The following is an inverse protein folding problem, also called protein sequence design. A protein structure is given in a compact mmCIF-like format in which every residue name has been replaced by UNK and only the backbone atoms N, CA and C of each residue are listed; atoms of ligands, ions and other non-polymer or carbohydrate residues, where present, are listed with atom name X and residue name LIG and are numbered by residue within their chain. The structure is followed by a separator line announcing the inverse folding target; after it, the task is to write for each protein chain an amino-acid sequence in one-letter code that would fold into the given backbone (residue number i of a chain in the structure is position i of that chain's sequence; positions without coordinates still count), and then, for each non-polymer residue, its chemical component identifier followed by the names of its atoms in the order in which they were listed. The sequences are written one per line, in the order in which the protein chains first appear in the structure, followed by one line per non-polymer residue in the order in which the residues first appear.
data_IF_880031842529
#
_entry.id   IF_880031842529
#
_cell.length_a   1.000
_cell.length_b   1.000
_cell.length_c   1.000
_cell.angle_alpha   90.00
_cell.angle_beta   90.00
_cell.angle_gamma   90.00
#
_symmetry.space_group_name_H-M   'P 1'
#
loop_
_entity.id
_entity.type
_entity.pdbx_description
1 polymer ?
#
# COMPACT_ATOMS: atom_id res chain seq x y z
N UNK A 1 1.31 -19.37 14.69
CA UNK A 1 -0.23 -19.06 14.77
C UNK A 1 0.13 -17.94 15.99
N UNK A 2 -0.67 -16.95 15.68
CA UNK A 2 -0.75 -15.85 16.31
C UNK A 2 -1.84 -15.72 16.38
N UNK A 3 -3.12 -16.42 16.80
CA UNK A 3 -4.59 -15.65 17.10
C UNK A 3 -4.49 -14.20 17.76
N UNK A 4 -5.36 -13.57 17.10
CA UNK A 4 -5.58 -12.17 17.69
C UNK A 4 -5.96 -12.04 19.19
N UNK A 5 -4.92 -11.89 20.15
CA UNK A 5 -5.28 -11.85 21.54
C UNK A 5 -6.00 -11.76 22.20
N UNK A 6 -6.55 -10.03 21.45
CA UNK A 6 -7.58 -8.84 21.82
C UNK A 6 -8.64 -8.44 20.58
N UNK A 7 -9.84 -8.99 20.43
CA UNK A 7 -10.35 -8.49 19.49
C UNK A 7 -11.12 -7.15 19.35
N UNK A 8 -10.98 -6.19 20.73
CA UNK A 8 -11.51 -5.14 20.81
C UNK A 8 -10.11 -4.30 20.47
N UNK A 9 -8.84 -4.57 20.26
CA UNK A 9 -7.74 -3.69 20.31
C UNK A 9 -8.30 -3.43 18.50
N UNK A 10 -8.54 -4.11 17.28
CA UNK A 10 -9.18 -3.61 16.25
C UNK A 10 -9.82 -2.65 15.85
N UNK A 11 -9.65 -1.64 15.16
CA UNK A 11 -10.20 -0.57 14.87
C UNK A 11 -11.74 -0.86 14.06
N UNK A 12 -12.50 0.39 14.59
CA UNK A 12 -13.65 -0.09 14.35
C UNK A 12 -14.46 -0.08 12.80
N UNK A 13 -13.51 0.58 12.20
CA UNK A 13 -13.74 0.71 10.80
C UNK A 13 -12.22 0.87 9.66
N UNK A 14 -12.58 0.32 8.69
CA UNK A 14 -13.55 -0.18 7.60
C UNK A 14 -14.08 -1.37 8.22
N UNK A 15 -15.28 -1.83 7.81
CA UNK A 15 -15.75 -3.08 7.81
C UNK A 15 -15.84 -3.18 6.68
N UNK A 16 -15.15 -4.56 6.38
CA UNK A 16 -15.23 -5.28 4.58
C UNK A 16 -16.32 -6.18 5.00
N UNK A 17 -17.31 -6.40 3.64
CA UNK A 17 -18.19 -7.28 4.07
C UNK A 17 -17.77 -7.85 2.47
N UNK A 18 -17.90 -9.32 3.20
CA UNK A 18 -17.98 -10.20 1.78
C UNK A 18 -19.16 -11.40 1.45
N UNK A 19 -19.80 -10.81 0.56
CA UNK A 19 -21.02 -11.86 0.17
C UNK A 19 -21.08 -12.68 -0.82
N UNK A 20 -20.98 -14.35 -0.03
CA UNK A 20 -20.96 -15.34 -1.01
C UNK A 20 -22.40 -15.44 -2.01
N UNK A 21 -22.18 -16.29 -3.22
CA UNK A 21 -23.62 -16.05 -4.15
C UNK A 21 -24.27 -17.53 -4.40
N UNK A 22 -24.91 -17.98 -3.99
CA UNK A 22 -25.83 -19.21 -4.88
C UNK A 22 -25.17 -19.75 -5.80
N UNK A 23 -24.66 -18.82 -7.02
CA UNK A 23 -24.24 -19.19 -8.24
C UNK A 23 -22.77 -19.27 -8.03
N UNK A 24 -21.91 -19.51 -7.20
CA UNK A 24 -20.69 -19.51 -6.56
C UNK A 24 -19.84 -18.67 -6.81
N UNK A 25 -20.65 -16.81 -7.13
CA UNK A 25 -20.17 -16.12 -7.30
C UNK A 25 -19.50 -15.52 -5.73
N UNK A 26 -18.62 -14.46 -5.84
CA UNK A 26 -17.95 -14.01 -4.40
C UNK A 26 -17.51 -12.46 -4.43
N UNK A 27 -18.48 -11.72 -3.44
CA UNK A 27 -17.92 -10.35 -3.95
C UNK A 27 -17.40 -9.68 -2.43
N UNK A 28 -16.69 -8.52 -2.72
CA UNK A 28 -15.79 -7.67 -1.49
C UNK A 28 -16.32 -6.25 -1.71
N UNK A 29 -16.69 -5.73 -0.48
CA UNK A 29 -17.59 -4.32 -0.79
C UNK A 29 -18.65 -4.32 -1.80
N UNK A 30 -19.09 -5.21 -2.50
CA UNK A 30 -19.97 -5.05 -3.55
C UNK A 30 -19.11 -5.20 -5.04
N UNK A 31 -18.09 -5.29 -5.22
CA UNK A 31 -17.25 -5.41 -6.32
C UNK A 31 -17.23 -7.56 -6.39
N UNK A 32 -17.25 -8.19 -7.73
CA UNK A 32 -17.56 -9.18 -7.98
C UNK A 32 -16.09 -9.67 -8.23
N UNK A 33 -15.96 -10.68 -7.57
CA UNK A 33 -14.16 -11.35 -8.10
C UNK A 33 -13.94 -12.16 -8.97
N UNK A 34 -13.26 -12.40 -9.81
CA UNK A 34 -13.22 -13.50 -10.35
C UNK A 34 -12.93 -15.06 -9.80
N UNK A 35 -13.59 -15.79 -9.80
CA UNK A 35 -13.35 -17.05 -8.75
C UNK A 35 -12.90 -18.62 -9.66
N UNK A 36 -11.64 -18.68 -9.32
CA UNK A 36 -11.04 -20.14 -10.30
C UNK A 36 -10.76 -20.56 -8.66
N UNK A 37 -11.63 -21.44 -8.50
CA UNK A 37 -11.65 -22.53 -7.30
C UNK A 37 -12.57 -21.55 -6.51
N UNK A 38 -12.62 -22.06 -4.53
CA UNK A 38 -13.43 -21.82 -3.64
C UNK A 38 -13.82 -20.35 -3.66
N UNK A 39 -14.77 -19.74 -3.64
CA UNK A 39 -15.13 -18.27 -3.59
C UNK A 39 -15.01 -17.93 -2.02
N UNK A 40 -14.94 -18.78 -1.31
CA UNK A 40 -14.42 -18.21 0.26
C UNK A 40 -13.06 -17.82 0.84
N UNK A 41 -12.39 -18.45 -0.53
CA UNK A 41 -10.61 -18.52 -0.56
C UNK A 41 -10.23 -17.32 -1.11
N UNK A 42 -10.87 -16.83 -2.21
CA UNK A 42 -10.88 -15.53 -2.94
C UNK A 42 -11.43 -14.59 -2.38
N UNK A 43 -12.62 -14.16 -1.56
CA UNK A 43 -12.88 -13.40 -1.08
C UNK A 43 -12.13 -13.25 0.10
N UNK A 44 -11.66 -14.03 1.35
CA UNK A 44 -10.75 -13.96 2.25
C UNK A 44 -9.18 -13.27 1.88
N UNK A 45 -8.52 -13.66 0.60
CA UNK A 45 -7.69 -13.36 -0.43
C UNK A 45 -7.56 -11.91 -0.48
N UNK A 46 -8.78 -11.31 -1.28
CA UNK A 46 -8.82 -10.51 -1.51
C UNK A 46 -9.11 -8.61 -0.27
N UNK A 47 -9.46 -9.90 1.14
CA UNK A 47 -9.83 -9.26 2.36
C UNK A 47 -8.35 -8.99 3.30
N UNK A 48 -7.52 -9.93 2.80
CA UNK A 48 -6.18 -10.13 2.97
C UNK A 48 -5.18 -9.04 2.51
N UNK A 49 -5.46 -8.76 1.69
CA UNK A 49 -4.54 -8.28 0.84
C UNK A 49 -5.00 -6.37 0.91
N UNK A 50 -6.43 -6.27 1.62
CA UNK A 50 -7.11 -5.02 1.98
C UNK A 50 -6.10 -4.69 4.01
N UNK A 51 -6.26 -5.73 4.30
CA UNK A 51 -5.21 -5.89 5.45
C UNK A 51 -4.12 -5.39 5.53
N UNK A 52 -3.37 -6.15 4.34
CA UNK A 52 -2.01 -5.82 4.16
C UNK A 52 -2.02 -4.59 3.66
N UNK A 53 -2.66 -3.96 3.16
CA UNK A 53 -2.39 -2.82 2.68
C UNK A 53 -2.80 -1.38 3.81
N UNK A 54 -3.50 -1.57 4.83
CA UNK A 54 -3.83 -1.21 5.75
C UNK A 54 -3.02 -1.31 6.73
N UNK A 55 -1.39 -2.21 6.76
CA UNK A 55 -0.89 -2.81 7.72
C UNK A 55 -1.22 -2.65 9.06
N UNK A 56 -2.58 -3.43 9.51
CA UNK A 56 -3.47 -3.80 10.46
C UNK A 56 -4.28 -4.57 9.87
N UNK A 57 -4.86 -5.51 11.27
CA UNK A 57 -6.37 -6.12 11.30
C UNK A 57 -7.13 -5.44 10.83
N UNK A 58 -8.48 -6.21 9.84
CA UNK A 58 -9.22 -5.95 9.06
C UNK A 58 -10.23 -6.56 9.73
N UNK A 59 -11.60 -5.57 10.21
CA UNK A 59 -13.20 -6.06 10.26
C UNK A 59 -13.94 -6.53 9.39
N UNK A 60 -14.13 -7.79 9.40
CA UNK A 60 -14.98 -8.71 8.09
C UNK A 60 -16.61 -8.81 8.46
N UNK A 61 -17.49 -8.50 7.74
CA UNK A 61 -18.18 -9.34 7.76
C UNK A 61 -18.66 -10.01 5.99
N UNK A 62 -18.97 -11.26 6.53
CA UNK A 62 -18.96 -12.22 5.83
C UNK A 62 -20.75 -12.66 5.68
N UNK A 63 -21.41 -13.01 4.47
CA UNK A 63 -22.65 -13.27 4.27
C UNK A 63 -22.46 -14.63 3.33
N UNK A 64 -23.62 -15.57 3.94
CA UNK A 64 -23.20 -17.04 3.60
C UNK A 64 -25.10 -16.49 1.85
N UNK A 65 -25.34 -18.10 1.15
CA UNK A 65 -26.32 -17.31 0.49
C UNK A 65 -27.43 -18.19 1.09
N UNK A 66 -27.39 -19.02 2.39
CA UNK A 66 -28.20 -19.42 3.52
C UNK A 66 -28.88 -18.20 4.04
N UNK A 67 -28.23 -17.38 4.19
CA UNK A 67 -28.27 -16.21 4.46
C UNK A 67 -28.14 -16.05 6.19
N UNK A 68 -26.47 -16.62 6.43
CA UNK A 68 -25.65 -16.66 8.06
C UNK A 68 -24.98 -15.65 7.90
N UNK A 69 -25.09 -14.69 8.57
CA UNK A 69 -23.65 -13.46 8.76
C UNK A 69 -22.51 -13.92 10.40
N UNK A 70 -21.90 -13.65 9.59
CA UNK A 70 -20.34 -14.03 10.43
C UNK A 70 -19.34 -12.60 9.95
N UNK A 71 -19.05 -12.54 11.73
CA UNK A 71 -18.22 -11.58 12.16
C UNK A 71 -16.80 -12.42 12.16
N UNK A 72 -15.91 -11.65 11.47
CA UNK A 72 -14.50 -12.05 11.80
C UNK A 72 -13.76 -10.53 11.57
N UNK A 73 -12.47 -11.10 12.27
CA UNK A 73 -11.03 -10.44 12.02
C UNK A 73 -9.96 -11.35 10.53
N UNK A 74 -9.85 -10.17 10.02
CA UNK A 74 -8.60 -10.79 8.73
C UNK A 74 -7.44 -10.10 9.54
N UNK A 75 -6.11 -10.39 9.54
CA UNK A 75 -5.25 -10.24 9.67
C UNK A 75 -4.11 -10.03 9.01
N UNK A 76 -3.20 -9.02 8.76
CA UNK A 76 -2.27 -8.50 7.53
C UNK A 76 -1.35 -10.45 7.02
N UNK A 77 -1.09 -10.85 8.02
CA UNK A 77 -0.67 -12.54 7.67
C UNK A 77 -1.62 -13.40 7.25
N UNK A 78 -2.82 -13.05 7.34
CA UNK A 78 -4.13 -13.80 6.41
C UNK A 78 -5.23 -14.85 7.39
N UNK A 79 -3.82 -14.64 8.80
CA UNK A 79 -4.87 -15.57 9.81
C UNK A 79 -6.20 -14.58 9.84
N UNK A 80 -7.61 -15.66 9.76
CA UNK A 80 -9.12 -15.11 10.08
C UNK A 80 -9.00 -15.70 11.39
N UNK A 81 -9.80 -14.47 12.37
CA UNK A 81 -9.92 -14.76 13.95
C UNK A 81 -12.17 -14.70 13.83
N UNK A 82 -12.22 -16.04 13.49
CA UNK A 82 -14.29 -15.35 14.08
C UNK A 82 -14.33 -14.96 15.11
N UNK A 83 -15.30 -14.20 15.00
CA UNK A 83 -15.89 -13.55 16.86
C UNK A 83 -17.42 -14.14 17.33
N UNK A 84 -17.76 -14.47 17.68
CA UNK A 84 -19.70 -15.03 18.35
C UNK A 84 -19.98 -14.00 18.96
N UNK A 85 -19.37 -12.63 18.85
CA UNK A 85 -20.60 -11.37 18.66
C UNK A 85 -20.54 -10.87 17.76
N UNK A 86 -21.53 -9.73 16.96
CA UNK A 86 -21.42 -8.76 16.17
C UNK A 86 -20.47 -7.78 16.26
N UNK A 87 -20.02 -7.16 14.81
CA UNK A 87 -19.26 -5.56 15.25
C UNK A 87 -20.25 -4.90 16.26
N UNK A 88 -19.02 -4.06 16.58
CA UNK A 88 -19.69 -3.23 17.47
C UNK A 88 -20.24 -1.83 16.49
N UNK A 89 -21.64 -1.16 16.49
CA UNK A 89 -21.41 0.07 15.66
C UNK A 89 -20.93 1.27 15.97
N UNK A 90 -20.01 1.79 14.88
CA UNK A 90 -19.48 3.53 16.28
C UNK A 90 -20.70 3.80 16.43
N UNK A 91 -21.08 4.48 17.17
CA UNK A 91 -21.94 5.64 18.31
C UNK A 91 -21.22 6.98 17.68
N UNK A 92 -21.99 7.90 16.73
CA UNK A 92 -21.74 9.30 16.59
C UNK A 92 -21.40 10.10 17.19
N UNK A 93 -20.36 10.04 17.99
CA UNK A 93 -19.76 11.04 19.23
C UNK A 93 -19.76 12.39 18.96
N UNK A 94 -20.13 12.69 19.60
CA UNK A 94 -21.09 14.15 19.57
C UNK A 94 -20.03 15.73 20.10
N UNK A 95 -20.17 16.64 19.07
CA UNK A 95 -19.67 17.90 19.33
C UNK A 95 -19.96 18.81 20.73
N UNK A 96 -18.67 18.71 21.02
CA UNK A 96 -17.98 19.83 22.24
C UNK A 96 -16.79 20.35 22.06
N UNK A 97 -16.19 21.47 22.85
CA UNK A 97 -15.78 22.73 22.07
C UNK A 97 -14.69 22.89 22.04
N UNK A 98 -13.76 23.81 21.17
CA UNK A 98 -13.00 24.58 21.36
C UNK A 98 -12.85 25.72 23.22
N UNK A 99 -11.64 25.72 23.26
CA UNK A 99 -10.33 26.47 22.84
C UNK A 99 -9.27 26.79 23.41
N UNK A 100 -7.71 26.90 23.21
CA UNK A 100 -7.39 28.73 22.73
C UNK A 100 -5.82 28.48 22.20
N UNK A 101 -5.67 29.35 22.11
CA UNK A 101 -4.57 29.87 21.18
C UNK A 101 -3.42 29.85 22.13
N UNK A 102 -2.22 30.23 21.83
CA UNK A 102 -0.77 30.24 23.07
C UNK A 102 0.06 30.49 22.05
N UNK A 103 0.14 31.63 21.33
CA UNK A 103 1.67 32.42 20.72
C UNK A 103 3.15 32.28 21.39
N UNK A 104 4.09 32.27 20.62
CA UNK A 104 5.40 32.14 21.13
C UNK A 104 6.60 31.67 20.42
N UNK A 105 7.14 32.58 20.04
CA UNK A 105 8.68 32.36 18.83
C UNK A 105 9.32 33.61 19.33
N UNK A 106 10.78 34.12 19.03
CA UNK A 106 11.65 32.64 18.68
C UNK A 106 13.06 33.01 19.69
N UNK A 107 13.72 31.95 19.02
CA UNK A 107 15.08 32.52 19.62
C UNK A 107 16.04 30.94 19.89
N UNK A 108 17.38 30.89 19.62
CA UNK A 108 18.32 31.23 18.72
C UNK A 108 19.69 30.52 18.04
N UNK A 109 20.32 31.57 17.10
CA UNK A 109 21.60 30.24 16.56
C UNK A 109 22.48 30.35 16.99
N UNK A 110 23.80 29.05 16.90
CA UNK A 110 24.95 29.68 16.68
C UNK A 110 25.46 27.89 17.25
N UNK A 111 26.75 27.63 16.85
CA UNK A 111 27.73 27.73 15.87
C UNK A 111 28.32 26.43 15.26
N UNK A 112 29.13 26.83 14.20
CA UNK A 112 29.74 25.28 13.03
C UNK A 112 31.36 25.73 13.49
N UNK A 113 32.29 26.07 14.12
CA UNK A 113 33.16 25.22 12.88
C UNK A 113 34.24 23.77 13.31
N UNK A 114 34.05 22.74 12.12
CA UNK A 114 34.96 22.84 11.38
C UNK A 114 35.53 21.74 10.79
N UNK A 115 35.74 21.25 9.32
CA UNK A 115 37.32 20.37 8.36
C UNK A 115 37.77 19.31 9.47
N UNK A 116 37.76 18.29 8.35
CA UNK A 116 38.51 16.99 8.11
C UNK A 116 37.65 15.76 7.25
N UNK A 117 38.30 15.93 6.22
CA UNK A 117 38.03 14.91 4.63
C UNK A 117 39.73 14.13 5.38
N UNK A 118 40.31 13.27 5.08
CA UNK A 118 39.79 12.70 3.78
C UNK A 118 39.56 10.91 3.08
N UNK A 119 39.69 10.54 1.99
CA UNK A 119 39.88 9.78 1.99
C UNK A 119 39.35 8.51 1.81
N UNK A 120 38.36 7.63 1.31
CA UNK A 120 38.35 6.40 0.65
C UNK A 120 39.24 5.02 1.42
N UNK A 121 38.24 3.80 1.32
CA UNK A 121 38.30 2.25 1.09
C UNK A 121 38.08 2.32 2.43
N UNK A 122 36.73 1.64 2.73
CA UNK A 122 36.46 0.12 2.92
C UNK A 122 34.77 -0.28 2.78
N UNK A 123 34.72 -0.54 2.17
CA UNK A 123 33.48 -1.76 1.30
C UNK A 123 33.55 -2.02 2.80
N UNK A 124 32.80 -1.98 3.78
CA UNK A 124 31.98 -2.76 5.05
C UNK A 124 31.28 -3.29 4.56
N UNK A 125 31.40 -4.46 4.28
CA UNK A 125 30.49 -5.74 4.26
C UNK A 125 29.30 -5.07 4.83
N UNK A 126 28.04 -4.67 4.11
CA UNK A 126 27.12 -3.36 4.98
C UNK A 126 26.51 -5.18 5.98
N UNK A 127 26.20 -5.05 7.49
CA UNK A 127 25.47 -6.29 7.75
C UNK A 127 23.89 -6.45 6.87
N UNK A 128 23.77 -7.68 6.70
CA UNK A 128 22.32 -7.74 5.90
C UNK A 128 21.25 -7.01 6.56
N UNK A 129 20.49 -5.93 5.87
CA UNK A 129 20.18 -4.62 5.96
C UNK A 129 18.78 -5.79 6.59
N UNK A 130 18.61 -5.22 7.56
CA UNK A 130 17.06 -5.65 8.10
C UNK A 130 16.02 -4.89 7.73
N UNK A 131 15.55 -5.80 6.84
CA UNK A 131 13.92 -4.86 6.19
C UNK A 131 12.58 -4.76 6.49
N UNK A 132 13.08 -5.59 7.79
CA UNK A 132 11.72 -5.67 8.77
C UNK A 132 12.06 -4.63 9.64
N UNK A 133 13.34 -4.14 10.32
CA UNK A 133 13.80 -3.44 11.21
C UNK A 133 12.67 -2.16 11.47
N UNK A 134 11.99 -1.93 12.82
CA UNK A 134 11.51 -0.67 12.97
C UNK A 134 11.85 0.77 12.53
N UNK A 135 11.46 1.54 12.13
CA UNK A 135 11.90 3.14 12.23
C UNK A 135 12.50 3.27 13.25
N UNK A 136 13.44 3.96 13.28
CA UNK A 136 14.55 4.63 14.23
C UNK A 136 13.57 5.27 15.07
N UNK A 137 14.04 5.82 16.33
CA UNK A 137 12.60 6.60 17.23
C UNK A 137 13.54 7.75 16.76
N UNK A 138 14.48 8.45 16.34
CA UNK A 138 14.75 10.07 15.82
C UNK A 138 13.86 10.38 14.81
N UNK A 139 12.91 9.21 14.32
CA UNK A 139 11.97 9.32 12.75
C UNK A 139 10.44 9.57 13.60
N UNK A 140 9.97 9.17 14.36
CA UNK A 140 9.02 8.81 15.30
C UNK A 140 8.26 10.08 15.44
N UNK A 141 8.64 11.26 15.66
CA UNK A 141 7.96 12.58 15.25
C UNK A 141 7.58 13.22 14.01
N UNK A 142 8.23 12.54 13.02
CA UNK A 142 7.55 13.02 11.55
C UNK A 142 6.31 12.36 11.43
N UNK A 143 6.67 10.65 11.98
CA UNK A 143 6.36 9.40 11.47
C UNK A 143 4.49 9.44 12.30
N UNK A 144 4.60 10.25 13.62
CA UNK A 144 3.03 10.34 14.15
C UNK A 144 2.26 11.77 13.40
N UNK A 145 3.02 12.52 13.18
CA UNK A 145 2.30 13.43 12.22
C UNK A 145 1.96 13.08 10.88
N UNK A 146 2.54 11.96 10.16
CA UNK A 146 2.01 11.38 9.05
C UNK A 146 0.82 10.63 9.15
N UNK A 147 0.92 9.90 10.70
CA UNK A 147 0.21 9.27 11.26
C UNK A 147 -1.47 9.99 11.43
N UNK A 148 -1.05 11.42 12.06
CA UNK A 148 -2.05 12.15 12.65
C UNK A 148 -2.83 12.78 10.95
N UNK A 149 -1.77 13.16 9.94
CA UNK A 149 -2.66 14.17 8.92
C UNK A 149 -3.67 12.59 8.24
N UNK A 150 -3.05 11.47 8.10
CA UNK A 150 -3.87 9.84 7.57
C UNK A 150 -4.85 9.91 8.34
N UNK A 151 -5.44 9.82 9.79
CA UNK A 151 -6.54 9.72 10.76
C UNK A 151 -7.60 11.13 10.37
N UNK A 152 -6.97 12.40 10.24
CA UNK A 152 -7.88 13.83 10.01
C UNK A 152 -8.29 13.65 7.84
N UNK A 153 -8.20 12.52 7.60
CA UNK A 153 -8.04 12.30 6.24
C UNK A 153 -7.26 13.45 5.29
N UNK A 154 -6.76 14.21 5.71
CA UNK A 154 -5.33 15.20 4.80
C UNK A 154 -4.38 14.21 4.26
N UNK A 155 -5.24 13.52 3.48
CA UNK A 155 -3.74 12.37 2.73
C UNK A 155 -2.92 13.44 1.75
N UNK A 156 -3.18 15.24 1.35
CA UNK A 156 -1.85 16.12 0.52
C UNK A 156 -0.94 15.96 1.65
N UNK A 157 -1.51 16.28 3.27
CA UNK A 157 -0.19 16.52 3.89
C UNK A 157 0.48 15.37 4.24
N UNK A 158 -0.19 14.30 4.39
CA UNK A 158 0.30 12.66 4.70
C UNK A 158 1.14 12.74 3.48
N UNK A 159 0.81 12.73 2.24
CA UNK A 159 1.61 12.41 1.57
C UNK A 159 2.96 13.55 1.44
N UNK A 160 2.61 14.98 1.62
CA UNK A 160 3.83 15.70 1.95
C UNK A 160 4.67 15.30 2.83
N UNK A 161 4.54 14.86 4.33
CA UNK A 161 5.01 14.36 5.10
C UNK A 161 5.68 13.48 4.50
N UNK A 162 5.38 12.12 4.32
CA UNK A 162 6.29 11.05 3.72
C UNK A 162 7.33 11.68 2.33
N UNK A 163 6.86 12.11 1.96
CA UNK A 163 7.84 12.85 0.88
C UNK A 163 9.12 13.44 1.74
N UNK A 164 8.81 14.16 2.25
CA UNK A 164 10.33 14.88 3.37
C UNK A 164 10.45 13.92 4.49
N UNK A 165 10.01 12.54 4.18
CA UNK A 165 10.44 11.24 5.32
C UNK A 165 11.80 10.44 4.35
N UNK A 166 11.11 10.21 3.18
CA UNK A 166 12.12 10.06 1.88
C UNK A 166 13.31 10.98 1.62
N UNK A 167 13.23 11.72 2.01
CA UNK A 167 14.00 12.56 1.44
C UNK A 167 14.96 12.94 2.69
N UNK A 168 14.89 12.65 3.73
CA UNK A 168 15.25 12.78 4.59
C UNK A 168 16.44 11.58 4.70
N UNK A 169 15.67 10.34 4.66
CA UNK A 169 16.26 8.34 4.37
C UNK A 169 17.23 8.50 3.34
N UNK A 170 17.01 9.17 2.45
CA UNK A 170 17.77 9.28 0.93
C UNK A 170 19.15 9.47 1.28
N UNK A 171 18.78 10.89 1.84
CA UNK A 171 20.40 11.74 2.53
C UNK A 171 21.15 10.99 3.57
N UNK A 172 20.47 10.12 4.75
CA UNK A 172 21.22 9.62 5.81
C UNK A 172 21.30 8.24 5.38
N UNK A 173 20.89 7.38 4.24
CA UNK A 173 21.31 5.81 4.59
C UNK A 173 21.65 5.83 3.31
N UNK A 174 21.23 6.31 2.27
CA UNK A 174 20.98 6.37 0.89
C UNK A 174 19.88 5.72 0.31
N UNK A 175 19.79 6.10 -1.14
CA UNK A 175 18.39 5.82 -1.90
C UNK A 175 18.01 4.25 -1.39
N UNK A 176 18.45 3.02 -1.84
CA UNK A 176 18.66 1.77 -1.74
C UNK A 176 18.60 1.08 -0.10
N UNK A 177 18.73 1.98 0.83
CA UNK A 177 18.59 1.39 2.33
C UNK A 177 17.18 1.01 2.51
N UNK A 178 16.84 0.07 3.16
CA UNK A 178 15.41 -0.72 3.01
C UNK A 178 14.10 0.30 4.11
N UNK A 179 15.31 1.03 4.88
CA UNK A 179 14.01 2.33 5.45
C UNK A 179 14.01 2.98 4.48
N UNK A 180 14.64 3.45 3.39
CA UNK A 180 14.17 4.72 2.27
C UNK A 180 13.24 3.59 1.44
N UNK A 181 13.24 2.82 1.47
CA UNK A 181 12.37 1.98 0.01
C UNK A 181 11.16 1.63 1.18
N UNK A 182 11.04 1.22 2.46
CA UNK A 182 10.10 1.32 3.13
C UNK A 182 9.12 2.92 3.07
N UNK A 183 9.83 3.90 3.36
CA UNK A 183 8.56 5.14 3.41
C UNK A 183 8.72 5.34 1.90
N UNK A 184 9.22 4.98 0.58
CA UNK A 184 8.73 5.18 -0.53
C UNK A 184 7.17 4.05 -1.20
N UNK A 185 7.39 3.14 -0.12
CA UNK A 185 5.83 2.16 -0.39
C UNK A 185 4.77 3.10 0.30
N UNK A 186 5.38 3.49 1.53
CA UNK A 186 4.15 4.72 2.26
C UNK A 186 4.18 6.10 0.87
N UNK A 187 4.75 6.23 0.18
CA UNK A 187 4.46 7.31 -0.45
C UNK A 187 3.69 6.37 -1.84
N UNK A 188 3.74 5.81 -2.00
CA UNK A 188 3.47 4.84 -3.04
C UNK A 188 1.44 4.50 -2.16
N UNK A 189 1.41 4.08 -1.29
CA UNK A 189 0.20 4.19 -0.71
C UNK A 189 -0.84 5.33 -0.45
N UNK A 190 0.24 6.39 -0.28
CA UNK A 190 -0.90 7.59 -0.37
C UNK A 190 -1.23 8.10 -1.73
N UNK A 191 -0.01 8.07 -2.31
CA UNK A 191 -0.87 8.04 -3.69
C UNK A 191 -1.93 7.29 -4.40
N UNK A 192 -1.72 6.37 -4.15
CA UNK A 192 -3.23 5.74 -3.97
C UNK A 192 -4.23 5.87 -3.38
N UNK A 193 -4.30 6.19 -1.69
CA UNK A 193 -5.11 6.99 -1.19
C UNK A 193 -5.86 8.27 -2.17
N UNK A 194 -4.80 9.17 -2.51
CA UNK A 194 -5.43 10.10 -3.07
C UNK A 194 -5.62 10.34 -4.15
N UNK A 195 -6.05 8.94 -5.25
CA UNK A 195 -6.51 8.58 -6.20
C UNK A 195 -5.67 8.72 -7.56
N UNK A 196 -4.39 9.11 -7.47
CA UNK A 196 -3.28 8.77 -8.33
C UNK A 196 -2.74 7.59 -8.69
N UNK A 197 -3.74 7.28 -9.28
CA UNK A 197 -3.27 5.74 -9.74
C UNK A 197 -2.04 5.65 -10.39
N UNK A 198 -1.98 6.40 -11.59
CA UNK A 198 -0.42 6.81 -12.48
C UNK A 198 0.84 6.64 -11.75
N UNK A 199 0.15 7.85 -10.51
CA UNK A 199 2.00 7.91 -9.58
C UNK A 199 2.10 6.92 -8.82
N UNK A 200 0.96 6.48 -7.89
CA UNK A 200 1.20 4.97 -7.09
C UNK A 200 1.48 3.38 -7.77
N UNK A 201 0.72 3.71 -9.52
CA UNK A 201 1.87 2.55 -10.15
C UNK A 201 3.50 2.32 -10.55
N UNK A 202 3.77 3.54 -10.68
CA UNK A 202 5.22 4.16 -11.16
C UNK A 202 5.82 3.94 -9.71
N UNK A 203 5.60 4.65 -8.78
CA UNK A 203 6.44 4.63 -7.42
C UNK A 203 6.19 2.71 -6.84
N UNK A 204 5.48 2.05 -7.28
CA UNK A 204 5.19 0.60 -6.49
C UNK A 204 6.65 0.24 -7.49
N UNK A 205 6.25 0.37 -8.95
CA UNK A 205 7.00 -0.32 -9.62
C UNK A 205 8.63 -0.32 -9.88
N UNK A 206 8.84 1.46 -9.58
CA UNK A 206 10.10 1.66 -9.29
C UNK A 206 10.99 1.40 -7.98
N UNK A 207 10.09 1.13 -6.70
CA UNK A 207 10.57 0.94 -5.39
C UNK A 207 10.72 -0.91 -5.46
N UNK A 208 9.63 -1.60 -6.34
CA UNK A 208 10.08 -2.90 -5.94
C UNK A 208 11.53 -3.63 -6.98
N UNK A 209 11.73 -2.58 -8.41
CA UNK A 209 12.83 -3.42 -8.99
C UNK A 209 14.02 -2.70 -7.55
N UNK A 210 13.91 -1.69 -7.29
CA UNK A 210 15.07 -0.99 -6.28
C UNK A 210 15.19 -2.24 -5.39
N UNK A 211 14.23 -2.94 -4.56
CA UNK A 211 13.85 -4.10 -3.40
C UNK A 211 14.65 -5.05 -4.05
N UNK A 212 14.29 -5.44 -5.03
CA UNK A 212 14.69 -6.91 -5.84
C UNK A 212 16.54 -6.66 -5.82
N UNK A 213 17.07 -5.26 -6.09
CA UNK A 213 18.79 -4.67 -6.33
C UNK A 213 18.66 -4.58 -5.46
N UNK A 214 18.31 -4.56 -4.20
CA UNK A 214 19.01 -4.51 -3.33
C UNK A 214 18.64 -5.37 -2.31
N UNK A 215 18.65 -6.91 -2.75
CA UNK A 215 18.35 -8.35 -2.07
C UNK A 215 17.42 -8.25 -1.25
N UNK A 216 15.88 -7.41 -1.59
CA UNK A 216 14.97 -7.64 -0.24
C UNK A 216 14.06 -8.91 -0.68
N UNK A 217 13.55 -9.67 0.72
CA UNK A 217 12.81 -10.93 0.80
C UNK A 217 11.98 -10.70 -0.20
N UNK A 218 11.78 -12.04 -1.12
CA UNK A 218 11.07 -11.84 -2.07
C UNK A 218 9.86 -11.99 -2.07
N UNK A 219 8.87 -12.02 -1.07
CA UNK A 219 7.40 -11.52 -0.80
C UNK A 219 7.49 -9.88 -1.01
N UNK A 220 8.05 -9.00 0.19
CA UNK A 220 8.24 -7.74 -0.08
C UNK A 220 8.11 -6.89 -1.41
N UNK A 221 9.24 -7.60 -2.11
CA UNK A 221 9.06 -6.98 -3.70
C UNK A 221 7.98 -7.63 -4.47
N UNK A 222 7.33 -8.76 -4.44
CA UNK A 222 6.34 -9.67 -4.79
C UNK A 222 5.01 -8.64 -4.39
N UNK A 223 4.80 -8.00 -3.58
CA UNK A 223 3.86 -7.19 -2.59
C UNK A 223 3.92 -5.74 -3.62
N UNK A 224 4.67 -5.36 -3.03
CA UNK A 224 5.05 -4.30 -3.97
C UNK A 224 4.68 -4.14 -5.71
N UNK A 225 5.20 -5.35 -6.11
CA UNK A 225 4.98 -5.10 -7.87
C UNK A 225 3.75 -5.34 -7.83
N UNK A 226 2.48 -6.57 -6.86
CA UNK A 226 1.16 -6.40 -7.41
C UNK A 226 0.72 -5.32 -6.87
N UNK A 227 0.79 -4.49 -5.65
CA UNK A 227 0.26 -3.05 -5.85
C UNK A 227 0.14 -2.21 -7.12
N UNK A 228 1.67 -2.61 -7.36
CA UNK A 228 2.21 -1.41 -8.84
C UNK A 228 0.94 -1.84 -9.67
N UNK A 229 1.07 -3.45 -10.15
CA UNK A 229 -0.23 -3.37 -11.38
C UNK A 229 -1.48 -3.02 -11.35
N UNK A 230 -1.85 -3.39 -9.30
CA UNK A 230 -3.46 -3.33 -9.18
C UNK A 230 -3.68 -1.57 -9.48
N UNK A 231 -2.32 -0.39 -8.87
CA UNK A 231 -2.98 0.80 -8.99
C UNK A 231 -3.10 1.04 -10.22
N UNK A 232 -2.30 0.10 -11.64
CA UNK A 232 -2.19 0.52 -12.96
C UNK A 232 -3.23 0.07 -13.66
N UNK A 233 -4.04 -1.03 -13.16
CA UNK A 233 -5.96 -1.17 -13.46
C UNK A 233 -6.53 -0.37 -12.96
N UNK A 234 -6.66 0.75 -12.11
CA UNK A 234 -7.06 1.72 -11.49
C UNK A 234 -6.94 3.21 -12.88
N UNK A 235 -5.97 3.05 -14.01
CA UNK A 235 -5.18 4.37 -14.31
C UNK A 235 -6.48 4.48 -15.50
N UNK A 236 -7.19 5.77 -15.68
CA UNK A 236 -8.19 5.61 -16.21
C UNK A 236 -8.08 5.92 -17.61
N UNK A 237 -7.62 6.97 -17.65
CA UNK A 237 -6.28 7.65 -19.16
C UNK A 237 -6.16 6.48 -20.13
N UNK A 238 -6.57 5.95 -21.21
CA UNK A 238 -5.65 4.93 -22.20
C UNK A 238 -4.75 5.10 -22.54
N UNK A 239 -3.89 6.58 -22.75
CA UNK A 239 -2.94 6.73 -22.94
C UNK A 239 -1.81 6.89 -21.79
N UNK A 240 -2.32 7.10 -20.98
CA UNK A 240 -1.07 7.34 -19.50
C UNK A 240 -1.48 5.79 -19.07
N UNK A 241 -2.37 4.76 -19.31
CA UNK A 241 -2.60 3.70 -18.64
C UNK A 241 -1.65 2.79 -19.67
N UNK A 242 -1.01 3.16 -20.59
CA UNK A 242 0.06 2.05 -21.92
C UNK A 242 0.97 3.01 -21.57
N UNK A 243 1.35 4.21 -21.26
CA UNK A 243 2.51 4.61 -20.80
C UNK A 243 2.86 4.12 -19.43
N UNK A 244 2.31 3.77 -18.49
CA UNK A 244 2.19 3.52 -16.93
C UNK A 244 2.68 1.99 -17.12
N UNK A 245 1.78 1.51 -18.14
CA UNK A 245 1.65 -0.44 -18.11
C UNK A 245 3.06 -0.48 -18.56
N UNK A 246 3.61 -0.10 -19.16
CA UNK A 246 4.87 -0.84 -19.67
C UNK A 246 5.84 -0.58 -18.59
N UNK A 247 6.10 0.58 -17.39
CA UNK A 247 6.85 0.25 -16.87
C UNK A 247 6.55 -1.31 -15.68
N UNK A 248 4.81 -1.29 -15.47
CA UNK A 248 4.65 -2.22 -14.69
C UNK A 248 5.39 -3.61 -15.78
N UNK A 249 4.92 -3.58 -16.48
CA UNK A 249 5.98 -4.80 -17.70
C UNK A 249 7.17 -5.00 -17.36
N UNK A 250 8.01 -3.63 -17.60
CA UNK A 250 9.27 -3.96 -17.38
C UNK A 250 9.84 -4.33 -15.75
N UNK A 251 9.03 -3.72 -14.87
CA UNK A 251 9.56 -4.68 -13.24
C UNK A 251 9.31 -5.83 -13.15
N UNK A 252 7.79 -6.35 -13.98
CA UNK A 252 7.30 -7.68 -14.07
C UNK A 252 8.85 -8.77 -14.31
N UNK A 253 9.68 -8.11 -15.46
CA UNK A 253 10.25 -8.82 -16.33
C UNK A 253 11.79 -8.94 -15.22
N UNK A 254 11.53 -8.23 -14.35
CA UNK A 254 13.00 -7.94 -13.12
C UNK A 254 12.85 -8.53 -12.05
N UNK A 255 11.66 -8.34 -11.62
CA UNK A 255 11.19 -8.95 -10.20
C UNK A 255 10.33 -10.47 -10.61
N UNK A 256 9.29 -10.49 -11.36
CA UNK A 256 9.07 -12.09 -11.81
C UNK A 256 9.96 -13.44 -11.31
N UNK A 257 10.13 -13.80 -10.48
CA UNK A 257 10.80 -15.12 -10.72
C UNK A 257 10.66 -16.25 -11.53
N UNK A 258 10.42 -17.37 -11.23
CA UNK A 258 10.11 -18.34 -11.80
C UNK A 258 8.53 -18.22 -12.32
N UNK A 259 7.45 -17.95 -11.53
CA UNK A 259 6.01 -17.21 -12.26
C UNK A 259 5.96 -16.10 -13.15
N UNK A 260 5.90 -16.77 -14.94
CA UNK A 260 5.27 -15.78 -15.60
C UNK A 260 4.29 -15.07 -16.16
N UNK A 261 3.02 -16.01 -14.87
CA UNK A 261 1.96 -15.11 -15.50
C UNK A 261 1.78 -13.52 -15.30
N UNK A 262 1.94 -13.03 -14.40
CA UNK A 262 1.88 -11.63 -14.11
C UNK A 262 2.49 -11.04 -15.48
N UNK A 263 3.46 -11.34 -16.01
CA UNK A 263 3.96 -10.78 -17.24
C UNK A 263 2.64 -10.73 -18.19
N UNK A 264 2.40 -11.80 -18.36
CA UNK A 264 1.54 -12.78 -19.43
C UNK A 264 0.12 -11.87 -18.89
N UNK A 265 -0.56 -11.54 -18.17
CA UNK A 265 -1.49 -10.46 -17.57
C UNK A 265 -1.36 -9.61 -18.26
N UNK A 266 -0.16 -8.43 -17.48
CA UNK A 266 0.16 -7.43 -17.99
C UNK A 266 0.43 -7.17 -19.41
N UNK A 267 1.08 -7.90 -20.30
CA UNK A 267 1.03 -7.75 -21.98
C UNK A 267 -0.08 -7.83 -22.28
N UNK A 268 -1.34 -8.72 -22.11
CA UNK A 268 -2.40 -8.81 -22.44
C UNK A 268 -3.85 -7.44 -22.39
N UNK A 269 -3.66 -6.59 -21.20
CA UNK A 269 -4.32 -5.85 -20.94
C UNK A 269 -3.27 -4.51 -21.68
N UNK A 270 -2.11 -4.72 -22.18
CA UNK A 270 -1.57 -3.78 -22.72
C UNK A 270 -2.05 -3.87 -24.06
N UNK A 271 -2.12 -5.27 -24.66
CA UNK A 271 -2.65 -5.05 -26.24
C UNK A 271 -4.10 -4.75 -26.38
N UNK A 272 -5.16 -5.13 -25.17
CA UNK A 272 -6.38 -4.54 -25.45
C UNK A 272 -6.66 -3.11 -25.22
N UNK A 273 -5.48 -3.05 -24.21
CA UNK A 273 -5.76 -0.82 -24.30
C UNK A 273 -5.38 -0.35 -25.73
N UNK A 274 -4.03 -0.73 -26.22
CA UNK A 274 -3.79 -0.10 -28.00
C UNK A 274 -4.44 -0.31 -28.86
N UNK A 275 -5.26 -1.22 -28.98
CA UNK A 275 -6.41 -2.04 -29.89
C UNK A 275 -7.99 -1.03 -29.32
N UNK A 276 -7.79 -0.71 -28.63
CA UNK A 276 -9.19 0.47 -28.01
C UNK A 276 -8.91 2.05 -28.46
N UNK A 277 -7.50 2.06 -28.08
CA UNK A 277 -7.25 3.32 -28.55
C UNK A 277 -7.39 3.90 -29.81
N UNK A 278 -6.47 2.45 -30.74
CA UNK A 278 -6.62 2.42 -32.58
C UNK A 278 -7.89 2.64 -32.59
N UNK A 279 -8.87 1.92 -32.36
CA UNK A 279 -10.06 2.20 -32.71
C UNK A 279 -11.34 3.46 -32.64
N UNK A 280 -10.59 4.29 -31.31
CA UNK A 280 -10.91 5.26 -31.13
C UNK A 280 -10.24 6.83 -31.82
N UNK A 281 -8.97 6.36 -32.66
CA UNK A 281 -8.47 6.75 -33.06
C UNK A 281 -9.04 7.21 -34.90
N UNK A 282 -9.42 6.11 -35.25
CA UNK A 282 -9.79 5.52 -36.51
C UNK A 282 -11.61 6.21 -36.55
N UNK A 283 -12.75 5.36 -35.79
CA UNK A 283 -13.54 6.72 -35.75
C UNK A 283 -13.80 8.18 -35.67
N UNK A 284 -12.94 8.91 -34.94
CA UNK A 284 -12.32 10.30 -34.74
C UNK A 284 -12.17 10.61 -36.28
N UNK A 285 -12.12 10.13 -37.56
CA UNK A 285 -11.54 10.45 -38.45
C UNK A 285 -12.56 10.56 -39.83
N UNK A 286 -12.96 11.92 -40.23
CA UNK A 286 -13.88 12.34 -41.34
C UNK A 286 -13.54 11.95 -42.34
#
# INVERSE_FOLDING_TARGET
MPVIADPSAVPLTPVVTILLSADGSVSVNGEVLPTEGDPRVAGLAEVRIKAAFLGRPVRVIAKEPDGSVWALIVDVDGAVTPLAEPHPHPQPEGEAPAPEAVTGAPGAVTGVPGAGAPAATRSSARPAADWEAPLPAEYSPLWDRIRAAEQQGDLRSAAALVAELVGVLTQRQGPDHPLTLNAQLTEAYFALLGRDHPRAALLYAHTARRMATAGAPHESVQKAARNAYASWKEVADPLAALEVGRQVLAMWHEAAGEDRRPIAWTERRLRALSARIEHHTTDASP
#
